data_IF_515915142657
#
_entry.id   IF_515915142657
#
_cell.length_a   1.000
_cell.length_b   1.000
_cell.length_c   1.000
_cell.angle_alpha   90.00
_cell.angle_beta   90.00
_cell.angle_gamma   90.00
#
_symmetry.space_group_name_H-M   'P 1'
#
loop_
_entity.id
_entity.type
_entity.pdbx_description
1 polymer ?
#
# COMPACT_ATOMS: atom_id res chain seq x y z
N UNK A 1 11.76 11.09 16.16
CA UNK A 1 11.91 9.45 16.03
C UNK A 1 10.43 8.90 15.94
N UNK A 2 10.04 8.62 14.90
CA UNK A 2 8.53 7.77 15.38
C UNK A 2 8.69 6.31 15.48
N UNK A 3 8.98 6.03 16.43
CA UNK A 3 9.31 4.64 16.53
C UNK A 3 7.81 3.88 16.35
N UNK A 4 8.19 2.81 15.31
CA UNK A 4 6.97 1.90 14.90
C UNK A 4 7.20 0.71 15.10
N UNK A 5 6.37 0.16 15.77
CA UNK A 5 6.30 -1.83 16.10
C UNK A 5 4.93 -2.21 15.73
N UNK A 6 5.55 -3.28 14.65
CA UNK A 6 4.09 -4.24 13.94
C UNK A 6 3.89 -5.35 14.78
N UNK A 7 3.19 -5.62 14.66
CA UNK A 7 1.93 -6.56 15.43
C UNK A 7 2.41 -7.69 14.55
N UNK A 8 1.46 -7.85 13.29
CA UNK A 8 1.62 -8.44 12.25
C UNK A 8 0.75 -7.75 11.33
N UNK A 9 0.60 -8.67 10.24
CA UNK A 9 -0.05 -8.48 8.73
C UNK A 9 -1.15 -9.07 8.94
N UNK A 10 -2.39 -8.80 8.16
CA UNK A 10 -3.31 -9.07 7.54
C UNK A 10 -3.71 -8.79 5.83
N UNK A 11 -3.57 -10.33 5.46
CA UNK A 11 -3.72 -10.18 3.86
C UNK A 11 -5.25 -9.52 3.99
N UNK A 12 -5.40 -8.86 2.83
CA UNK A 12 -7.40 -8.58 2.49
C UNK A 12 -7.15 -8.79 1.29
N UNK A 13 -8.86 -9.05 0.96
CA UNK A 13 -9.33 -9.75 -0.58
C UNK A 13 -8.46 -8.65 -1.32
N UNK A 14 -7.52 -9.61 -2.30
CA UNK A 14 -7.43 -8.57 -3.76
C UNK A 14 -8.30 -7.34 -4.40
N UNK A 15 -7.58 -6.58 -4.91
CA UNK A 15 -8.30 -5.30 -5.65
C UNK A 15 -8.03 -4.61 -6.40
N UNK A 16 -8.32 -4.18 -7.73
CA UNK A 16 -8.20 -3.56 -8.79
C UNK A 16 -8.38 -1.90 -8.54
N UNK A 17 -7.08 -1.59 -8.43
CA UNK A 17 -6.69 0.09 -8.00
C UNK A 17 -6.34 1.33 -8.81
N UNK A 18 -7.33 2.28 -9.14
CA UNK A 18 -7.26 3.11 -10.05
C UNK A 18 -6.32 4.35 -9.35
N UNK A 19 -5.34 5.04 -10.35
CA UNK A 19 -4.05 5.82 -9.75
C UNK A 19 -3.54 6.46 -11.06
N UNK A 20 -2.93 7.73 -10.67
CA UNK A 20 -2.72 8.75 -11.77
C UNK A 20 -2.01 7.49 -12.57
N UNK A 21 -0.96 6.53 -12.68
CA UNK A 21 -0.20 6.14 -13.13
C UNK A 21 -1.00 4.94 -14.24
N UNK A 22 -1.88 4.73 -13.75
CA UNK A 22 -2.87 3.80 -14.26
C UNK A 22 -3.75 2.82 -13.22
N UNK A 23 -4.39 1.57 -13.84
CA UNK A 23 -4.83 0.60 -13.24
C UNK A 23 -4.32 -0.36 -13.26
N UNK A 24 -3.64 -0.53 -11.80
CA UNK A 24 -3.43 -2.31 -11.23
C UNK A 24 -3.92 -3.33 -10.58
N UNK A 25 -4.28 -4.46 -10.94
CA UNK A 25 -4.28 -5.25 -10.20
C UNK A 25 -3.70 -5.64 -8.74
N UNK A 26 -4.19 -5.33 -7.61
CA UNK A 26 -3.26 -5.27 -6.42
C UNK A 26 -3.53 -6.41 -5.48
N UNK A 27 -2.57 -7.05 -4.67
CA UNK A 27 -2.57 -7.52 -3.47
C UNK A 27 -2.67 -6.35 -2.42
N UNK A 28 -3.86 -6.63 -1.37
CA UNK A 28 -4.04 -5.59 -0.36
C UNK A 28 -3.66 -6.58 1.01
N UNK A 29 -3.21 -5.13 1.82
CA UNK A 29 -2.49 -5.66 2.99
C UNK A 29 -2.28 -4.60 4.12
N UNK A 30 -3.21 -4.76 5.47
CA UNK A 30 -3.34 -3.79 6.66
C UNK A 30 -2.43 -4.83 7.47
N UNK A 31 -1.56 -3.81 7.92
CA UNK A 31 -0.38 -3.58 8.99
C UNK A 31 -0.84 -2.65 10.63
N UNK A 32 -1.07 -4.07 11.71
CA UNK A 32 -1.63 -3.82 12.72
C UNK A 32 -0.29 -3.25 13.66
N UNK A 33 -0.49 -2.16 13.80
CA UNK A 33 0.70 -1.22 14.03
C UNK A 33 0.73 -1.18 16.49
N UNK A 34 1.69 -1.54 16.92
CA UNK A 34 1.55 -0.85 18.29
C UNK A 34 1.00 0.30 18.33
N UNK A 35 0.19 0.87 19.32
CA UNK A 35 -0.27 2.08 19.50
C UNK A 35 -0.37 2.91 18.65
N UNK A 36 -1.01 2.26 17.24
CA UNK A 36 -1.47 3.32 16.08
C UNK A 36 -2.29 2.48 15.44
N UNK A 37 -2.74 3.71 14.85
CA UNK A 37 -3.98 3.38 13.69
C UNK A 37 -3.14 2.58 12.60
N UNK A 38 -3.74 1.47 12.00
CA UNK A 38 -3.34 0.35 11.05
C UNK A 38 -2.96 1.26 9.74
N UNK A 39 -1.92 0.42 9.44
CA UNK A 39 -1.26 1.15 7.69
C UNK A 39 -1.90 0.08 6.80
N UNK A 40 -2.78 0.38 5.73
CA UNK A 40 -3.05 0.09 4.53
C UNK A 40 -1.99 0.31 3.25
N UNK A 41 -1.94 -0.70 2.35
CA UNK A 41 -0.84 -1.11 1.36
C UNK A 41 -1.30 -2.02 0.39
N UNK A 42 -1.32 -1.57 -0.97
CA UNK A 42 -1.50 -2.46 -2.17
C UNK A 42 -0.40 -2.17 -2.81
N UNK A 43 -0.15 -3.53 -3.39
CA UNK A 43 0.99 -3.77 -4.03
C UNK A 43 0.89 -4.66 -5.76
N UNK A 44 1.73 -4.21 -6.27
CA UNK A 44 1.42 -5.32 -7.86
C UNK A 44 1.83 -6.82 -7.10
N UNK A 45 0.69 -7.99 -7.64
CA UNK A 45 1.07 -9.21 -7.55
C UNK A 45 3.03 -9.62 -8.17
N UNK A 46 3.02 -9.37 -9.19
CA UNK A 46 3.98 -9.60 -9.57
C UNK A 46 5.70 -8.95 -9.32
N UNK A 47 5.61 -8.09 -9.36
CA UNK A 47 6.76 -6.87 -8.71
C UNK A 47 7.41 -6.47 -7.50
N UNK A 48 5.94 -6.54 -6.65
CA UNK A 48 5.15 -5.80 -5.48
C UNK A 48 5.79 -4.07 -5.45
N UNK A 49 5.27 -3.77 -6.20
CA UNK A 49 5.18 -2.06 -7.14
C UNK A 49 4.36 -1.91 -6.19
N UNK A 50 4.71 -0.75 -4.88
CA UNK A 50 3.87 -0.40 -4.41
C UNK A 50 2.87 0.41 -5.25
N UNK A 51 1.23 0.87 -5.03
CA UNK A 51 0.67 1.52 -5.37
C UNK A 51 -0.06 2.56 -5.12
N UNK A 52 -0.26 2.20 -3.75
CA UNK A 52 -1.40 2.69 -2.56
C UNK A 52 -0.64 2.37 -1.54
N UNK A 53 -0.65 3.80 -0.42
CA UNK A 53 -0.32 3.43 0.74
C UNK A 53 -1.89 4.63 1.69
N UNK A 54 -2.62 4.22 2.69
CA UNK A 54 -3.39 4.57 3.49
C UNK A 54 -3.13 4.48 4.44
N UNK A 55 -2.91 5.55 5.41
CA UNK A 55 -2.65 5.80 7.06
C UNK A 55 -3.22 6.63 7.57
N UNK A 56 -4.42 6.32 8.29
CA UNK A 56 -5.41 6.83 9.19
C UNK A 56 -4.30 7.90 10.23
N UNK A 57 -3.08 7.76 10.43
CA UNK A 57 -2.44 8.49 11.63
C UNK A 57 -1.47 9.55 10.98
N UNK A 58 -1.75 9.69 10.11
CA UNK A 58 -0.74 10.77 8.91
C UNK A 58 -2.61 11.36 7.82
N UNK A 59 -3.66 10.99 8.35
CA UNK A 59 -4.77 11.71 7.42
C UNK A 59 -4.33 11.64 6.19
N UNK A 60 -3.86 10.59 5.45
CA UNK A 60 -2.78 10.91 3.95
C UNK A 60 -3.38 9.39 3.35
N UNK A 61 -3.48 9.75 1.81
CA UNK A 61 -3.25 8.91 0.94
C UNK A 61 -2.57 9.27 -0.24
N UNK A 62 -1.35 7.85 -0.14
CA UNK A 62 -0.27 8.19 -0.92
C UNK A 62 -0.58 7.15 -2.49
N UNK A 63 -0.34 8.01 -3.49
CA UNK A 63 -0.69 7.01 -4.92
C UNK A 63 0.04 7.18 -5.51
N UNK A 64 0.61 6.72 -6.44
CA UNK A 64 1.51 6.01 -7.39
C UNK A 64 1.18 6.74 -8.70
N UNK A 65 2.10 7.60 -8.83
CA UNK A 65 1.46 8.62 -10.01
C UNK A 65 2.40 9.16 -11.61
N UNK A 66 3.34 8.07 -11.36
CA UNK A 66 4.18 7.82 -12.36
C UNK A 66 4.22 6.50 -12.75
N UNK A 67 4.80 5.34 -13.19
CA UNK A 67 5.13 4.12 -13.27
C UNK A 67 6.29 4.13 -14.90
N UNK A 68 7.31 3.67 -14.29
CA UNK A 68 7.89 3.87 -15.83
C UNK A 68 9.02 2.18 -15.65
N UNK A 69 8.09 1.15 -16.87
CA UNK A 69 8.60 0.04 -16.50
C UNK A 69 9.47 -0.08 -17.40
N UNK A 70 10.75 -0.60 -16.73
CA UNK A 70 11.91 -1.06 -17.28
C UNK A 70 12.43 -1.78 -17.76
N UNK A 71 11.54 -2.50 -18.89
CA UNK A 71 11.24 -3.68 -19.34
C UNK A 71 10.98 -3.18 -21.12
N UNK A 72 10.69 -2.30 -21.55
CA UNK A 72 10.68 -1.73 -23.05
C UNK A 72 11.82 -1.78 -23.76
#
# INVERSE_FOLDING_TARGET
>A
MISIGMIGAERLEPEEINVPAGTFQCEHFKFILIDKPSEELWFTRDDLQLVRVRWDLLETTYELTEFHDSAA
#
